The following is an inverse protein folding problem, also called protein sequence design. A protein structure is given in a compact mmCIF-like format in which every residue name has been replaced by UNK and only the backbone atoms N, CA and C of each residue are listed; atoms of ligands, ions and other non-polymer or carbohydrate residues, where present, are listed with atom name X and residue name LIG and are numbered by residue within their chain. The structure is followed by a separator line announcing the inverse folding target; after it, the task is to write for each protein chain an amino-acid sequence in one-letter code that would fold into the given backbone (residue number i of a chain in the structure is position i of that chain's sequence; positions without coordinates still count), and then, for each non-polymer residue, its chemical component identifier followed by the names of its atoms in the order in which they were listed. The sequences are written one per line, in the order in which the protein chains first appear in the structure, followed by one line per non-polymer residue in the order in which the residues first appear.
data_IF_768154970812
#
_entry.id   IF_768154970812
#
_cell.length_a   1.000
_cell.length_b   1.000
_cell.length_c   1.000
_cell.angle_alpha   90.00
_cell.angle_beta   90.00
_cell.angle_gamma   90.00
#
_symmetry.space_group_name_H-M   'P 1'
#
loop_
_entity.id
_entity.type
_entity.pdbx_description
1 polymer ?
#
# COMPACT_ATOMS: atom_id res chain seq x y z
N UNK A 1 -2.49 3.99 10.73
CA UNK A 1 -1.97 4.71 9.10
C UNK A 1 -1.52 3.86 7.97
N UNK A 2 -1.03 2.39 7.79
CA UNK A 2 -0.57 1.99 6.74
C UNK A 2 -2.04 0.91 6.51
N UNK A 3 -2.61 0.06 7.10
CA UNK A 3 -3.69 -0.12 6.80
C UNK A 3 -4.74 0.57 6.80
N UNK A 4 -5.11 1.76 7.18
CA UNK A 4 -6.44 2.66 6.79
C UNK A 4 -5.86 2.96 5.22
N UNK A 5 -4.66 3.42 4.81
CA UNK A 5 -4.47 3.75 3.37
C UNK A 5 -4.56 2.29 2.47
N UNK A 6 -4.09 1.17 2.88
CA UNK A 6 -4.10 0.22 2.08
C UNK A 6 -5.87 -0.10 2.26
N UNK A 7 -6.48 -0.04 2.53
CA UNK A 7 -8.22 -0.03 2.67
C UNK A 7 -8.95 0.77 2.16
N UNK A 8 -8.61 1.85 2.12
CA UNK A 8 -8.71 3.11 1.21
C UNK A 8 -8.16 2.85 -0.54
N UNK A 9 -7.27 1.97 -1.18
CA UNK A 9 -6.84 1.75 -1.94
C UNK A 9 -7.65 0.27 -2.40
N UNK A 10 -7.86 -0.46 -1.48
CA UNK A 10 -8.77 -1.54 -1.70
C UNK A 10 -10.49 -1.05 -2.20
N UNK A 11 -10.35 0.01 -1.74
CA UNK A 11 -12.41 0.26 -1.81
C UNK A 11 -12.48 1.36 -2.50
N UNK A 12 -11.71 2.09 -3.28
CA UNK A 12 -11.05 2.85 -4.37
C UNK A 12 -11.35 2.38 -5.29
N UNK A 13 -10.47 1.43 -5.53
CA UNK A 13 -10.12 0.64 -6.76
C UNK A 13 -9.45 1.26 -8.24
N UNK A 14 -10.48 1.24 -9.16
CA UNK A 14 -10.11 1.89 -10.65
C UNK A 14 -10.37 3.60 -10.30
N UNK A 15 -11.72 3.98 -9.46
CA UNK A 15 -11.89 5.26 -9.29
C UNK A 15 -10.71 6.23 -8.20
N UNK A 16 -9.88 5.07 -7.68
CA UNK A 16 -9.05 6.03 -6.62
C UNK A 16 -8.08 7.33 -7.52
N UNK A 17 -8.31 8.40 -6.93
CA UNK A 17 -7.13 9.62 -6.95
C UNK A 17 -6.57 9.95 -6.21
N UNK A 18 -6.51 9.19 -5.10
CA UNK A 18 -5.89 10.02 -3.58
C UNK A 18 -4.35 9.29 -3.86
N UNK A 19 -3.70 9.80 -4.74
CA UNK A 19 -1.95 9.67 -4.70
C UNK A 19 -1.00 9.48 -3.85
N UNK A 20 -1.96 10.64 -2.70
CA UNK A 20 -0.91 11.07 -1.33
C UNK A 20 -1.15 9.56 -0.82
N UNK A 21 -1.93 8.58 -1.25
CA UNK A 21 -2.42 7.16 -0.32
C UNK A 21 -1.36 6.35 -0.66
N UNK A 22 -0.61 6.63 -1.91
CA UNK A 22 0.24 5.40 -2.54
C UNK A 22 1.33 6.26 -1.90
N UNK A 23 1.66 7.57 -2.15
CA UNK A 23 3.09 8.01 -1.45
C UNK A 23 3.26 7.66 -0.08
N UNK A 24 2.07 7.79 0.66
CA UNK A 24 2.06 7.96 2.19
C UNK A 24 2.53 5.93 2.45
N UNK A 25 2.11 4.85 1.16
CA UNK A 25 2.78 3.66 1.91
C UNK A 25 3.97 3.63 1.37
N UNK A 26 4.46 4.46 0.28
CA UNK A 26 5.86 3.99 -0.46
C UNK A 26 7.04 4.83 0.84
N UNK A 27 6.53 5.93 1.20
CA UNK A 27 7.38 6.54 2.08
C UNK A 27 7.40 5.79 3.48
N UNK A 28 6.11 5.35 4.18
CA UNK A 28 6.21 4.23 5.53
C UNK A 28 7.24 3.46 5.04
N UNK A 29 7.31 2.32 3.97
CA UNK A 29 7.82 1.34 3.99
C UNK A 29 9.45 1.70 3.71
N UNK A 30 9.63 2.74 3.08
CA UNK A 30 11.25 2.96 3.16
C UNK A 30 11.76 3.56 4.44
N UNK A 31 11.56 4.31 5.23
CA UNK A 31 11.35 5.07 6.18
C UNK A 31 11.35 4.15 7.88
N UNK A 32 10.67 3.29 8.06
CA UNK A 32 10.32 3.21 9.08
C UNK A 32 10.47 1.29 9.01
N UNK A 33 10.64 1.09 10.42
CA UNK A 33 10.42 -0.31 10.77
C UNK A 33 9.25 -0.71 11.23
N UNK A 34 8.70 -2.37 10.76
CA UNK A 34 7.50 -2.53 10.70
C UNK A 34 7.78 -3.74 11.69
N UNK A 35 7.28 -4.01 12.59
CA UNK A 35 6.57 -5.49 13.17
C UNK A 35 5.37 -6.44 12.13
N UNK A 36 5.34 -7.60 11.88
CA UNK A 36 4.72 -7.86 10.95
C UNK A 36 3.59 -8.39 11.78
N UNK A 37 3.28 -9.47 12.33
CA UNK A 37 2.20 -9.69 13.28
C UNK A 37 1.34 -8.10 14.10
N UNK A 38 2.05 -6.74 14.44
CA UNK A 38 1.14 -5.37 14.73
C UNK A 38 0.69 -5.43 13.58
N UNK A 39 1.37 -5.10 12.41
CA UNK A 39 0.90 -5.20 10.70
C UNK A 39 -0.53 -5.71 10.28
N UNK A 40 -0.28 -7.28 10.57
CA UNK A 40 -1.02 -7.78 10.50
C UNK A 40 -2.51 -7.62 11.25
N UNK A 41 -2.63 -7.66 12.87
CA UNK A 41 -3.54 -7.10 13.09
C UNK A 41 -3.94 -5.63 13.04
N UNK A 42 -3.27 -5.09 12.94
CA UNK A 42 -3.77 -3.31 12.70
C UNK A 42 -4.60 -3.50 11.27
N UNK A 43 -4.13 -4.38 9.87
CA UNK A 43 -4.44 -4.51 8.82
C UNK A 43 -6.47 -4.97 9.30
N UNK A 44 -6.24 -6.63 9.94
CA UNK A 44 -7.58 -6.68 9.96
C UNK A 44 -8.83 -5.95 10.55
N UNK A 45 -8.20 -5.31 12.05
CA UNK A 45 -9.07 -4.73 12.72
C UNK A 45 -9.09 -3.80 11.97
N UNK A 46 -8.48 -2.54 10.78
CA UNK A 46 -9.26 -1.27 10.29
C UNK A 46 -10.31 -1.82 8.74
N UNK A 47 -9.60 -3.50 8.55
CA UNK A 47 -10.64 -3.85 7.61
C UNK A 47 -12.13 -4.23 8.03
N UNK A 48 -11.92 -4.98 9.48
CA UNK A 48 -13.45 -4.95 9.90
C UNK A 48 -13.76 -4.03 10.43
N UNK A 49 -13.36 -2.74 10.87
CA UNK A 49 -14.33 -2.00 11.68
C UNK A 49 -14.72 -0.96 10.32
N UNK A 50 -14.19 -1.69 9.27
CA UNK A 50 -14.76 -0.92 8.02
C UNK A 50 -15.73 -1.50 7.23
N UNK A 51 -16.09 -2.68 7.59
CA UNK A 51 -17.40 -3.63 7.15
C UNK A 51 -16.74 -3.81 5.31
N UNK A 52 -14.79 -3.87 5.38
CA UNK A 52 -14.42 -4.25 4.27
C UNK A 52 -13.59 -5.99 4.56
N UNK A 53 -14.45 -6.30 3.58
CA UNK A 53 -13.18 -7.90 3.29
C UNK A 53 -12.07 -8.38 2.96
N UNK A 54 -11.33 -8.34 3.58
CA UNK A 54 -9.96 -8.50 3.31
C UNK A 54 -9.70 -9.18 1.85
N UNK A 55 -8.92 -8.77 1.11
CA UNK A 55 -9.03 -9.70 -0.92
C UNK A 55 -8.14 -10.47 -0.53
N UNK A 56 -8.45 -11.41 -1.21
CA UNK A 56 -7.57 -12.62 -1.13
C UNK A 56 -6.71 -12.48 -2.31
N UNK A 57 -7.06 -11.45 -3.35
CA UNK A 57 -5.94 -11.20 -4.58
C UNK A 57 -5.88 -9.84 -4.64
N UNK A 58 -4.86 -9.42 -5.45
CA UNK A 58 -4.15 -8.31 -5.70
C UNK A 58 -4.97 -7.06 -5.67
N UNK A 59 -5.58 -5.38 -5.14
CA UNK A 59 -6.25 -5.16 -4.85
C UNK A 59 -6.12 -4.43 -6.22
N UNK A 60 -6.98 -4.27 -7.10
CA UNK A 60 -7.25 -3.44 -8.28
C UNK A 60 -5.90 -1.57 -8.35
N UNK A 61 -6.00 -1.20 -7.25
CA UNK A 61 -5.26 -0.32 -7.09
C UNK A 61 -4.01 -0.28 -6.97
N UNK A 62 -3.47 -1.74 -6.62
CA UNK A 62 -1.96 -2.09 -6.81
C UNK A 62 -1.69 -2.94 -7.65
N UNK A 63 -2.95 -3.00 -8.85
CA UNK A 63 -2.52 -3.90 -10.01
C UNK A 63 -2.21 -3.24 -11.18
N UNK A 64 -1.48 -3.92 -11.88
CA UNK A 64 -0.45 -3.07 -13.47
C UNK A 64 -1.20 -2.57 -14.16
N UNK A 65 -3.00 -2.68 -14.24
CA UNK A 65 -3.63 -2.24 -15.13
C UNK A 65 -3.84 -0.84 -14.67
N UNK A 66 -3.91 -0.63 -13.22
CA UNK A 66 -4.13 0.88 -12.49
C UNK A 66 -2.95 1.78 -12.35
N UNK A 67 -1.68 0.69 -12.72
CA UNK A 67 0.19 1.35 -12.63
C UNK A 67 -0.20 1.70 -14.27
N UNK A 68 -0.42 1.12 -15.09
CA UNK A 68 -0.30 1.58 -16.77
C UNK A 68 -1.71 2.57 -16.92
N UNK A 69 -2.07 2.92 -16.17
CA UNK A 69 -3.16 3.70 -17.04
C UNK A 69 -2.88 5.40 -17.01
N UNK A 70 -2.75 5.42 -18.25
CA UNK A 70 -2.08 7.22 -18.69
C UNK A 70 -3.12 8.26 -17.65
N UNK A 71 -4.29 7.88 -17.25
CA UNK A 71 -5.22 8.96 -16.31
C UNK A 71 -4.31 9.02 -14.78
N UNK A 72 -3.72 8.00 -14.17
CA UNK A 72 -3.30 7.64 -13.12
C UNK A 72 -1.92 8.20 -13.00
N UNK A 73 -0.91 8.07 -14.37
CA UNK A 73 0.28 8.39 -14.36
C UNK A 73 0.45 9.93 -14.29
N UNK A 74 -0.39 10.72 -14.91
CA UNK A 74 -0.75 11.90 -14.75
C UNK A 74 -1.35 12.33 -13.38
N UNK A 75 -2.17 11.62 -12.49
CA UNK A 75 -2.36 12.40 -11.52
C UNK A 75 -1.47 11.97 -10.42
N UNK A 76 -0.42 11.04 -10.67
CA UNK A 76 0.61 10.95 -9.91
C UNK A 76 1.91 12.05 -9.99
N UNK A 77 2.16 12.11 -11.57
CA UNK A 77 2.99 13.34 -11.61
C UNK A 77 2.81 14.90 -11.20
N UNK A 78 1.26 15.33 -11.12
CA UNK A 78 0.69 16.33 -10.77
C UNK A 78 0.89 16.60 -9.29
N UNK A 79 0.53 15.24 -8.93
CA UNK A 79 0.89 15.09 -6.99
C UNK A 79 2.45 15.13 -6.72
N UNK A 80 3.14 14.90 -7.50
CA UNK A 80 4.40 14.48 -6.80
C UNK A 80 4.90 16.38 -7.47
N UNK A 81 4.25 16.82 -7.89
CA UNK A 81 5.33 18.13 -9.01
C UNK A 81 4.60 19.47 -7.90
N UNK A 82 3.97 19.17 -7.18
CA UNK A 82 2.89 20.24 -6.49
C UNK A 82 2.94 20.15 -4.79
N UNK A 83 3.99 18.89 -4.53
CA UNK A 83 3.99 18.56 -3.19
C UNK A 83 5.66 18.41 -2.38
N UNK A 84 5.63 18.69 -1.34
CA UNK A 84 6.66 18.81 -0.37
C UNK A 84 7.29 17.60 0.14
N UNK A 85 8.01 16.80 -0.88
CA UNK A 85 7.78 15.23 -0.73
C UNK A 85 9.28 15.00 0.39
N UNK A 86 8.99 14.05 1.30
CA UNK A 86 10.25 13.71 2.38
C UNK A 86 10.80 12.08 0.96
N UNK A 87 10.57 11.93 0.16
CA UNK A 87 11.25 11.77 -0.67
C UNK A 87 11.02 11.63 -2.12
N UNK A 88 11.57 11.40 -3.36
CA UNK A 88 11.20 11.65 -4.61
C UNK A 88 11.16 10.43 -5.02
N UNK A 89 10.13 10.30 -5.52
CA UNK A 89 9.48 8.50 -5.69
C UNK A 89 9.81 8.85 -7.33
N UNK A 90 9.79 7.63 -8.03
CA UNK A 90 10.27 7.38 -9.39
C UNK A 90 8.55 7.69 -10.15
N UNK A 91 8.21 6.82 -11.00
CA UNK A 91 7.11 6.97 -11.78
C UNK A 91 6.04 5.99 -11.12
N UNK A 92 5.09 5.78 -11.04
CA UNK A 92 3.40 5.23 -10.45
C UNK A 92 3.92 3.80 -10.55
N UNK A 93 4.00 3.07 -11.66
CA UNK A 93 4.83 1.36 -11.64
C UNK A 93 5.59 1.12 -10.60
N UNK A 94 6.39 2.00 -10.27
CA UNK A 94 7.53 1.45 -9.64
C UNK A 94 7.21 1.71 -7.63
N UNK A 95 6.73 2.58 -7.83
CA UNK A 95 5.83 2.87 -6.43
C UNK A 95 5.05 1.17 -6.23
N UNK A 96 4.23 1.20 -7.25
CA UNK A 96 2.77 0.66 -7.16
C UNK A 96 3.70 -0.81 -6.59
N UNK A 97 4.80 -0.98 -7.28
CA UNK A 97 5.47 -2.56 -7.41
C UNK A 97 5.97 -2.67 -5.56
N UNK A 98 6.76 -1.40 -5.49
CA UNK A 98 7.73 -1.60 -4.01
C UNK A 98 6.15 -1.35 -3.03
N UNK A 99 5.07 -0.71 -3.19
CA UNK A 99 4.21 -0.59 -2.43
C UNK A 99 3.91 -1.70 -2.13
N UNK A 100 3.37 -2.80 -3.26
CA UNK A 100 2.79 -4.30 -3.43
C UNK A 100 4.16 -5.55 -2.47
N UNK A 101 4.71 -5.17 -3.00
CA UNK A 101 6.49 -6.01 -2.01
C UNK A 101 5.52 -6.13 -0.38
N UNK A 102 5.90 -4.50 -0.12
CA UNK A 102 5.33 -4.40 1.25
C UNK A 102 4.03 -4.93 2.21
N UNK A 103 3.14 -4.48 1.49
CA UNK A 103 1.57 -4.68 1.32
C UNK A 103 1.30 -6.26 1.70
N UNK A 104 1.51 -6.81 0.65
CA UNK A 104 0.92 -8.07 0.37
C UNK A 104 1.26 -9.16 1.17
N UNK A 105 2.35 -8.89 1.70
CA UNK A 105 2.82 -10.18 2.63
C UNK A 105 1.59 -10.27 3.98
N UNK A 106 1.93 -9.16 4.83
CA UNK A 106 0.76 -9.01 6.10
C UNK A 106 -0.87 -9.22 5.59
N UNK A 107 -0.80 -8.49 4.02
CA UNK A 107 -1.99 -8.61 4.06
C UNK A 107 -2.66 -9.84 3.62
N UNK A 108 -1.98 -11.00 3.01
CA UNK A 108 -2.10 -12.44 2.79
C UNK A 108 -2.35 -13.00 4.11
N UNK A 109 -1.68 -12.70 5.25
CA UNK A 109 -1.55 -13.47 6.51
C UNK A 109 -2.64 -12.60 7.13
N UNK A 110 -3.22 -11.83 7.08
CA UNK A 110 -4.41 -10.95 7.44
C UNK A 110 -5.86 -11.81 6.84
N UNK A 111 -5.73 -12.04 5.54
CA UNK A 111 -6.72 -13.04 5.03
C UNK A 111 -6.97 -14.34 5.30
N UNK A 112 -5.66 -15.18 4.97
CA UNK A 112 -5.64 -16.46 5.70
C UNK A 112 -5.85 -16.77 6.90
N UNK A 113 -5.51 -16.18 8.00
CA UNK A 113 -5.27 -16.43 9.33
C UNK A 113 -3.90 -16.66 10.18
N UNK A 114 -3.03 -16.58 9.10
CA UNK A 114 -1.51 -17.24 9.14
C UNK A 114 -0.92 -16.37 10.24
N UNK A 115 0.42 -17.13 10.99
CA UNK A 115 0.92 -16.00 11.94
C UNK A 115 1.96 -15.71 11.00
N UNK A 116 2.37 -14.44 11.47
CA UNK A 116 3.22 -13.61 10.72
C UNK A 116 4.31 -12.51 11.55
N UNK A 117 5.53 -13.56 12.20
CA UNK A 117 6.11 -12.84 12.98
C UNK A 117 7.70 -12.39 12.55
N UNK A 118 7.41 -11.83 11.20
CA UNK A 118 8.71 -10.74 10.85
C UNK A 118 8.82 -9.38 11.44
N UNK A 119 10.13 -9.19 11.50
CA UNK A 119 10.53 -8.02 11.62
C UNK A 119 10.94 -7.46 10.41
N UNK A 120 11.04 -6.05 9.99
CA UNK A 120 10.99 -5.52 9.05
C UNK A 120 11.97 -4.37 9.38
N UNK A 121 12.92 -4.05 8.90
CA UNK A 121 13.44 -2.70 9.24
C UNK A 121 13.24 -1.60 8.10
N UNK A 122 13.47 -0.22 8.44
CA UNK A 122 13.22 0.34 7.42
C UNK A 122 13.80 0.05 5.91
N UNK A 123 12.85 0.08 4.66
CA UNK A 123 13.53 -0.33 3.41
C UNK A 123 13.32 -1.40 3.27
N UNK A 124 13.10 -2.89 4.04
CA UNK A 124 12.99 -4.11 3.69
C UNK A 124 14.42 -4.69 3.70
N UNK A 125 14.64 -6.07 3.49
CA UNK A 125 13.51 -6.75 3.06
C UNK A 125 12.46 -7.31 3.32
N UNK A 126 11.36 -6.96 2.52
CA UNK A 126 9.87 -7.66 2.95
C UNK A 126 9.69 -8.85 2.03
N UNK A 127 10.89 -9.58 2.72
CA UNK A 127 10.27 -11.00 2.66
C UNK A 127 10.72 -11.99 3.82
#
# INVERSE_FOLDING_TARGET
MVAEKLQAIVVLGQANSRMKDFYDLLALSRLFAFEGGSLVQAIRATFERRDTLLPTETPLGLSAAFAEDSKKARQWTAFVGREPLLLQPSNLPAAIVAIGEFVFPPLQAAALGDGFERHWPAGGPWT
#
